data_IF_664192520821
#
_entry.id   IF_664192520821
#
_cell.length_a   1.000
_cell.length_b   1.000
_cell.length_c   1.000
_cell.angle_alpha   90.00
_cell.angle_beta   90.00
_cell.angle_gamma   90.00
#
_symmetry.space_group_name_H-M   'P 1'
#
loop_
_entity.id
_entity.type
_entity.pdbx_description
1 polymer ?
#
# COMPACT_ATOMS: atom_id res chain seq x y z
N UNK A 1 -1.51 31.74 11.31
CA UNK A 1 -1.87 30.86 12.14
C UNK A 1 -2.75 30.49 12.41
N UNK A 2 -2.76 28.94 12.40
CA UNK A 2 -4.18 28.10 12.43
C UNK A 2 -4.30 27.52 14.12
N UNK A 3 -5.54 27.58 14.42
CA UNK A 3 -5.80 26.27 15.61
C UNK A 3 -5.74 25.03 14.69
N UNK A 4 -5.27 24.23 16.48
CA UNK A 4 -5.41 22.56 15.91
C UNK A 4 -6.94 22.11 15.61
N UNK A 5 -7.46 22.99 15.68
CA UNK A 5 -9.16 22.60 15.37
C UNK A 5 -9.47 23.00 13.38
N UNK A 6 -8.38 24.14 13.34
CA UNK A 6 -8.63 24.78 11.66
C UNK A 6 -8.05 23.22 11.15
N UNK A 7 -6.80 23.31 11.54
CA UNK A 7 -5.61 21.96 11.11
C UNK A 7 -6.04 21.09 10.88
N UNK A 8 -7.12 20.61 11.64
CA UNK A 8 -7.79 18.94 11.50
C UNK A 8 -8.78 19.26 10.68
N UNK A 9 -9.07 20.45 10.53
CA UNK A 9 -10.48 19.90 9.28
C UNK A 9 -9.99 20.32 8.06
N UNK A 10 -8.85 21.04 8.01
CA UNK A 10 -8.24 21.31 6.16
C UNK A 10 -7.65 20.43 6.08
N UNK A 11 -6.66 19.37 6.94
CA UNK A 11 -6.00 18.05 6.52
C UNK A 11 -6.82 16.73 6.78
N UNK A 12 -8.32 17.37 7.04
CA UNK A 12 -9.27 16.48 7.35
C UNK A 12 -8.52 15.01 8.28
N UNK A 13 -7.77 15.23 9.04
CA UNK A 13 -6.95 14.47 10.18
C UNK A 13 -7.68 14.53 11.80
N UNK A 14 -7.65 13.50 12.59
CA UNK A 14 -8.51 13.96 14.02
C UNK A 14 -7.63 14.49 14.75
N UNK A 15 -7.99 15.34 15.35
CA UNK A 15 -7.46 16.46 16.80
C UNK A 15 -6.09 15.19 17.42
N UNK A 16 -6.54 14.17 17.42
CA UNK A 16 -5.75 13.19 18.11
C UNK A 16 -4.67 13.16 17.57
N UNK A 17 -4.52 12.58 16.01
CA UNK A 17 -2.94 12.46 15.18
C UNK A 17 -2.61 13.71 15.66
N UNK A 18 -3.17 14.96 15.32
CA UNK A 18 -2.34 16.30 15.15
C UNK A 18 -1.59 16.28 16.76
N UNK A 19 -2.46 15.80 17.95
CA UNK A 19 -1.22 15.32 19.23
C UNK A 19 -0.58 14.84 19.49
N UNK A 20 -0.79 13.88 19.03
CA UNK A 20 0.45 12.78 18.19
C UNK A 20 1.75 12.92 17.62
N UNK A 21 1.57 13.70 16.41
CA UNK A 21 2.52 14.18 15.86
C UNK A 21 3.27 15.23 16.62
N UNK A 22 2.61 16.09 17.38
CA UNK A 22 3.10 17.12 18.45
C UNK A 22 4.21 16.41 19.49
N UNK A 23 3.61 15.42 19.79
CA UNK A 23 4.05 14.50 21.09
C UNK A 23 5.07 13.86 20.74
N UNK A 24 5.40 13.54 18.91
CA UNK A 24 6.28 12.60 18.42
C UNK A 24 7.85 13.52 18.41
N UNK A 25 7.62 14.98 18.25
CA UNK A 25 8.45 15.92 17.81
C UNK A 25 8.36 16.53 16.30
N UNK A 26 7.43 16.59 15.78
CA UNK A 26 7.45 16.67 14.23
C UNK A 26 6.98 18.11 14.14
N UNK A 27 6.84 19.06 15.36
CA UNK A 27 6.41 20.45 15.31
C UNK A 27 7.13 21.00 16.68
N UNK A 28 8.82 21.58 16.23
CA UNK A 28 9.72 21.61 17.24
C UNK A 28 9.12 22.86 17.83
N UNK A 29 8.92 23.65 17.02
CA UNK A 29 8.42 25.64 17.02
C UNK A 29 7.02 25.50 16.96
N UNK A 30 5.99 24.68 17.58
CA UNK A 30 4.86 24.44 17.82
C UNK A 30 4.50 25.66 18.99
N UNK A 31 4.30 26.63 18.52
CA UNK A 31 3.77 27.78 19.62
C UNK A 31 1.96 27.47 20.46
N UNK A 32 2.54 27.55 21.24
CA UNK A 32 1.07 27.79 22.62
C UNK A 32 1.07 28.89 23.25
N UNK A 33 0.06 29.38 23.51
CA UNK A 33 -1.02 30.36 24.09
C UNK A 33 -1.81 29.57 25.23
N UNK A 34 -1.58 29.56 26.24
CA UNK A 34 -2.26 28.84 27.22
C UNK A 34 -1.87 27.39 26.61
N UNK A 35 -3.60 26.76 26.49
CA UNK A 35 -3.14 25.44 26.31
C UNK A 35 -3.67 24.96 24.78
N UNK A 36 -3.78 26.60 23.88
CA UNK A 36 -4.08 26.22 22.64
C UNK A 36 -2.33 25.92 21.93
N UNK A 37 -2.73 25.01 20.67
CA UNK A 37 -1.63 24.81 19.88
C UNK A 37 -2.05 25.93 18.53
N UNK A 38 -1.14 26.44 18.11
CA UNK A 38 -1.52 27.14 17.03
C UNK A 38 -0.29 26.93 15.91
N UNK A 39 -0.18 26.63 14.47
CA UNK A 39 0.44 26.27 14.35
C UNK A 39 0.31 27.04 12.69
N UNK A 40 1.80 27.36 12.56
CA UNK A 40 2.41 28.28 11.43
C UNK A 40 2.40 27.49 9.66
N UNK A 41 2.44 28.70 8.84
CA UNK A 41 2.88 27.73 7.61
C UNK A 41 3.50 26.78 7.55
N UNK A 42 4.98 27.00 8.03
CA UNK A 42 5.60 26.06 8.46
C UNK A 42 5.67 24.45 8.90
N UNK A 43 4.43 24.57 10.28
CA UNK A 43 4.21 23.49 10.73
C UNK A 43 2.73 22.45 9.53
N UNK A 44 2.67 23.16 9.06
CA UNK A 44 1.17 22.86 7.77
C UNK A 44 2.21 22.64 6.34
N UNK A 45 3.29 23.35 6.23
CA UNK A 45 4.12 22.34 5.29
C UNK A 45 4.70 20.66 5.72
N UNK A 46 5.16 21.12 6.99
CA UNK A 46 5.87 19.59 7.71
C UNK A 46 4.54 18.70 7.52
N UNK A 47 3.52 19.26 8.06
CA UNK A 47 2.42 17.94 7.72
C UNK A 47 2.00 17.46 6.72
N UNK A 48 2.23 18.48 5.37
CA UNK A 48 2.02 17.62 3.92
C UNK A 48 3.09 16.82 3.13
N UNK A 49 4.60 17.07 4.18
CA UNK A 49 5.41 15.90 3.86
C UNK A 49 5.00 15.02 5.02
N UNK A 50 4.52 15.06 6.35
CA UNK A 50 4.32 13.73 6.97
C UNK A 50 3.29 12.73 5.85
N UNK A 51 1.97 13.75 5.75
CA UNK A 51 1.15 12.62 5.63
C UNK A 51 1.26 12.29 4.07
N UNK A 52 2.16 12.76 3.14
CA UNK A 52 2.92 11.91 2.06
C UNK A 52 3.53 10.95 2.55
N UNK A 53 4.45 10.86 3.12
CA UNK A 53 5.32 10.17 3.16
C UNK A 53 4.77 8.99 4.17
N UNK A 54 3.74 8.95 5.10
CA UNK A 54 2.49 8.19 5.69
C UNK A 54 1.77 7.06 4.16
N UNK A 55 1.38 7.91 3.19
CA UNK A 55 0.30 7.32 1.94
C UNK A 55 1.95 6.56 1.34
N UNK A 56 2.87 6.69 1.34
CA UNK A 56 3.41 6.26 0.62
C UNK A 56 3.85 4.69 1.33
N UNK A 57 3.56 4.57 2.40
CA UNK A 57 3.72 3.52 3.40
C UNK A 57 5.04 3.39 4.39
N UNK A 58 5.89 4.64 4.48
CA UNK A 58 7.01 4.74 5.72
C UNK A 58 6.19 4.96 7.18
N UNK A 59 6.67 3.88 7.83
CA UNK A 59 6.53 3.93 9.65
C UNK A 59 6.69 5.85 10.07
N UNK A 60 5.83 5.89 10.98
CA UNK A 60 6.48 7.24 12.05
C UNK A 60 7.69 7.50 12.34
N UNK A 61 8.68 6.21 12.58
CA UNK A 61 10.13 6.24 13.06
C UNK A 61 11.03 6.80 11.92
N UNK A 62 10.22 6.24 10.64
CA UNK A 62 11.22 6.27 9.34
C UNK A 62 11.01 8.33 8.83
N UNK A 63 9.81 8.43 9.03
CA UNK A 63 9.64 9.73 8.66
C UNK A 63 10.17 10.63 10.06
N UNK A 64 10.00 10.35 11.07
CA UNK A 64 10.84 11.22 12.10
C UNK A 64 12.82 11.55 11.74
N UNK A 65 12.95 9.70 11.42
CA UNK A 65 14.28 10.15 10.80
C UNK A 65 14.53 10.88 9.54
N UNK A 66 13.55 10.97 8.77
CA UNK A 66 13.56 11.29 7.45
C UNK A 66 13.67 13.71 7.53
N UNK A 67 12.93 13.40 8.88
CA UNK A 67 13.09 15.17 9.29
C UNK A 67 14.71 15.62 10.03
N UNK A 68 15.10 14.61 10.85
CA UNK A 68 16.01 14.32 11.49
C UNK A 68 17.30 14.71 10.30
N UNK A 69 17.39 14.27 9.07
CA UNK A 69 18.47 14.23 7.78
C UNK A 69 18.14 15.24 7.30
N UNK A 70 16.90 15.76 7.38
CA UNK A 70 16.16 17.38 6.54
C UNK A 70 17.53 18.28 6.98
N UNK A 71 17.18 18.26 8.48
CA UNK A 71 17.95 19.17 9.31
C UNK A 71 19.56 19.11 9.21
N UNK A 72 19.94 18.10 8.57
CA UNK A 72 21.63 18.05 8.36
C UNK A 72 21.89 17.98 6.95
N UNK A 73 21.46 18.49 6.05
CA UNK A 73 21.56 19.54 5.15
C UNK A 73 22.16 18.42 4.26
N UNK A 74 22.76 18.76 2.90
CA UNK A 74 23.50 17.78 2.08
C UNK A 74 24.40 16.79 2.56
N UNK A 75 24.91 16.59 3.65
CA UNK A 75 25.47 15.49 4.24
C UNK A 75 24.54 14.55 4.59
N UNK A 76 23.47 14.28 4.12
CA UNK A 76 22.38 13.28 4.54
C UNK A 76 21.86 12.90 3.51
N UNK A 77 21.88 13.78 2.13
CA UNK A 77 21.23 13.12 0.74
C UNK A 77 21.12 11.64 0.25
N UNK A 78 22.41 11.16 0.66
CA UNK A 78 22.47 9.43 -0.03
C UNK A 78 21.07 8.63 1.23
N UNK A 79 21.15 9.25 2.55
CA UNK A 79 20.90 8.24 3.45
C UNK A 79 19.20 8.58 2.96
N UNK A 80 19.01 9.47 2.81
CA UNK A 80 17.56 9.91 2.31
C UNK A 80 16.42 9.08 1.36
N UNK A 81 17.96 9.40 -0.25
CA UNK A 81 17.61 8.29 -0.90
C UNK A 81 17.48 7.05 -1.13
N UNK A 82 18.30 6.65 -0.07
CA UNK A 82 18.66 5.03 -0.03
C UNK A 82 17.08 4.80 0.98
N UNK A 83 16.55 5.31 1.68
CA UNK A 83 14.99 5.41 2.31
C UNK A 83 14.14 5.55 1.72
N UNK A 84 13.93 6.26 0.25
CA UNK A 84 13.21 6.14 -0.85
C UNK A 84 13.22 4.76 -1.73
N UNK A 85 14.71 4.43 -1.74
CA UNK A 85 14.65 3.35 -2.66
C UNK A 85 13.94 1.78 -2.57
N UNK A 86 14.99 1.94 -0.62
CA UNK A 86 14.32 0.67 -0.38
C UNK A 86 12.32 0.74 -0.20
N UNK A 87 11.96 1.77 -0.28
CA UNK A 87 10.74 1.86 0.13
C UNK A 87 9.93 2.04 -1.60
N UNK A 88 10.52 2.48 -2.35
CA UNK A 88 10.09 1.78 -3.53
C UNK A 88 9.97 0.51 -4.26
N UNK A 89 11.29 -0.39 -3.74
CA UNK A 89 11.68 -1.86 -3.93
C UNK A 89 10.50 -2.35 -3.24
N UNK A 90 10.25 -2.31 -2.50
CA UNK A 90 8.91 -2.92 -1.04
C UNK A 90 7.63 -2.94 -2.65
N UNK A 91 7.40 -1.80 -2.85
CA UNK A 91 6.10 -1.26 -3.53
C UNK A 91 6.05 -1.82 -4.89
N UNK A 92 7.09 -2.04 -5.49
CA UNK A 92 7.23 -2.59 -7.20
C UNK A 92 7.24 -3.97 -6.32
N UNK A 93 7.59 -4.61 -5.57
CA UNK A 93 7.30 -6.11 -5.26
C UNK A 93 5.59 -6.48 -4.60
N UNK A 94 4.66 -5.65 -4.06
CA UNK A 94 3.69 -5.40 -3.56
C UNK A 94 2.72 -5.73 -5.04
N UNK A 95 3.64 -4.74 -5.99
CA UNK A 95 2.71 -4.65 -7.25
C UNK A 95 3.13 -5.70 -7.49
N UNK A 96 3.94 -6.48 -7.64
CA UNK A 96 4.27 -7.81 -8.69
C UNK A 96 2.96 -8.87 -7.90
N UNK A 97 3.04 -8.93 -6.56
CA UNK A 97 2.38 -9.85 -6.03
C UNK A 97 0.85 -9.74 -6.53
N UNK A 98 0.35 -8.38 -6.35
CA UNK A 98 -1.18 -8.01 -6.85
C UNK A 98 -1.15 -8.22 -8.12
N UNK A 99 -0.23 -8.12 -9.25
CA UNK A 99 -0.46 -8.81 -10.67
C UNK A 99 -0.88 -9.68 -10.73
N UNK A 100 0.09 -11.14 -9.59
CA UNK A 100 -0.10 -11.87 -9.89
C UNK A 100 -1.73 -12.61 -9.60
N UNK A 101 -1.92 -12.13 -8.50
CA UNK A 101 -3.50 -12.00 -7.71
C UNK A 101 -4.10 -11.86 -8.88
N UNK A 102 -4.48 -10.67 -9.18
CA UNK A 102 -5.16 -10.20 -10.24
C UNK A 102 -5.09 -10.71 -11.81
N UNK A 103 -4.17 -11.88 -12.21
CA UNK A 103 -4.07 -12.35 -13.21
C UNK A 103 -5.03 -13.96 -13.27
N UNK A 104 -4.51 -14.43 -11.41
CA UNK A 104 -5.48 -15.57 -11.11
C UNK A 104 -7.16 -14.97 -10.96
N UNK A 105 -7.68 -14.28 -10.49
CA UNK A 105 -8.42 -13.96 -10.75
C UNK A 105 -9.68 -13.95 -11.82
N UNK A 106 -8.57 -13.21 -13.14
CA UNK A 106 -8.81 -12.98 -14.46
C UNK A 106 -9.13 -14.57 -15.40
N UNK A 107 -7.96 -15.31 -15.08
CA UNK A 107 -8.14 -16.84 -15.01
C UNK A 107 -9.32 -17.36 -14.38
N UNK A 108 -9.96 -17.10 -13.33
CA UNK A 108 -10.86 -17.98 -13.14
C UNK A 108 -12.22 -17.25 -13.37
N UNK A 109 -12.71 -16.03 -13.69
CA UNK A 109 -13.62 -15.43 -14.36
C UNK A 109 -13.72 -16.33 -15.78
N UNK A 110 -12.49 -15.83 -16.30
CA UNK A 110 -12.78 -17.11 -17.49
C UNK A 110 -13.43 -18.19 -17.67
N UNK A 111 -12.73 -18.65 -16.62
CA UNK A 111 -12.76 -20.58 -16.52
C UNK A 111 -14.30 -21.05 -16.24
N UNK A 112 -14.92 -20.02 -15.30
CA UNK A 112 -16.71 -20.64 -15.10
C UNK A 112 -17.42 -19.35 -16.21
N UNK A 113 -16.90 -18.42 -16.75
CA UNK A 113 -17.71 -18.31 -18.07
C UNK A 113 -17.46 -19.60 -19.20
N UNK A 114 -16.65 -19.84 -19.37
CA UNK A 114 -16.60 -21.03 -19.99
C UNK A 114 -17.57 -22.16 -19.62
N UNK A 115 -16.84 -22.41 -18.45
CA UNK A 115 -17.86 -24.07 -17.62
C UNK A 115 -19.40 -23.64 -17.84
N UNK A 116 -20.06 -22.01 -17.55
CA UNK A 116 -21.61 -21.56 -17.82
C UNK A 116 -22.19 -22.03 -19.40
N UNK A 117 -21.06 -21.30 -20.26
CA UNK A 117 -21.68 -21.65 -21.72
C UNK A 117 -21.65 -23.12 -22.24
N UNK A 118 -20.48 -23.90 -21.77
CA UNK A 118 -20.50 -25.46 -22.40
C UNK A 118 -21.56 -25.96 -20.84
N UNK A 119 -22.07 -25.73 -19.94
CA UNK A 119 -22.69 -25.83 -19.26
C UNK A 119 -22.03 -27.35 -18.44
N UNK A 120 -21.06 -27.07 -18.01
CA UNK A 120 -20.01 -28.20 -17.39
C UNK A 120 -18.79 -27.76 -16.97
N UNK A 121 -18.36 -27.53 -15.99
CA UNK A 121 -16.96 -27.40 -15.56
C UNK A 121 -15.71 -28.20 -15.66
N UNK A 122 -15.92 -29.34 -16.75
CA UNK A 122 -15.01 -30.11 -17.27
C UNK A 122 -14.56 -29.63 -18.54
N UNK A 123 -15.53 -28.53 -19.26
CA UNK A 123 -14.99 -27.75 -20.26
C UNK A 123 -14.12 -27.61 -20.76
N UNK A 124 -13.92 -26.37 -19.32
CA UNK A 124 -12.26 -25.66 -19.42
C UNK A 124 -11.33 -26.55 -18.52
N UNK A 125 -11.69 -27.57 -18.06
CA UNK A 125 -10.82 -28.56 -16.95
C UNK A 125 -9.95 -29.42 -18.06
N UNK A 126 -10.80 -29.98 -18.94
CA UNK A 126 -10.38 -30.83 -20.17
C UNK A 126 -9.81 -30.04 -21.90
N UNK A 127 -10.08 -29.17 -21.46
CA UNK A 127 -9.79 -28.19 -22.86
C UNK A 127 -7.54 -28.27 -23.03
N UNK A 128 -7.68 -28.33 -24.47
CA UNK A 128 -5.83 -28.60 -24.33
C UNK A 128 -5.79 -27.25 -24.64
N UNK A 129 -4.32 -27.05 -23.97
CA UNK A 129 -3.66 -25.70 -23.79
C UNK A 129 -3.94 -25.16 -24.62
N UNK A 130 -3.62 -25.24 -26.21
CA UNK A 130 -3.90 -24.71 -27.05
C UNK A 130 -5.12 -23.51 -27.23
N UNK A 131 -6.51 -24.21 -26.73
CA UNK A 131 -7.56 -23.59 -26.73
C UNK A 131 -7.43 -22.94 -26.01
N UNK A 132 -6.76 -22.76 -24.88
CA UNK A 132 -6.68 -21.60 -23.82
C UNK A 132 -6.12 -20.55 -23.86
N UNK A 133 -6.68 -19.07 -23.89
CA UNK A 133 -6.50 -17.92 -24.58
C UNK A 133 -4.88 -17.71 -23.72
N UNK A 134 -3.85 -17.69 -24.82
CA UNK A 134 -2.83 -17.25 -24.53
C UNK A 134 -2.04 -16.59 -22.86
N UNK A 135 -3.22 -15.62 -23.07
CA UNK A 135 -2.71 -14.79 -21.24
C UNK A 135 -2.93 -15.19 -20.21
N UNK A 136 -3.99 -16.35 -20.80
CA UNK A 136 -4.13 -17.89 -19.51
C UNK A 136 -3.13 -19.16 -19.24
N UNK A 137 -2.11 -19.31 -20.65
CA UNK A 137 -1.49 -20.79 -20.60
C UNK A 137 -0.71 -20.86 -19.35
N UNK A 138 0.13 -19.91 -18.91
CA UNK A 138 1.26 -19.78 -17.85
C UNK A 138 0.47 -19.79 -16.45
N UNK A 139 -0.42 -18.87 -16.20
CA UNK A 139 -0.98 -19.12 -15.12
C UNK A 139 -2.08 -20.69 -14.62
N UNK A 140 -2.49 -21.04 -16.07
CA UNK A 140 -2.98 -22.86 -15.96
C UNK A 140 -2.05 -23.59 -15.52
N UNK A 141 -0.83 -23.83 -16.35
CA UNK A 141 0.10 -24.17 -16.04
C UNK A 141 0.83 -24.21 -14.42
N UNK A 142 0.77 -23.37 -14.27
CA UNK A 142 1.20 -23.44 -12.52
C UNK A 142 0.61 -23.81 -12.04
N UNK A 143 -1.01 -23.67 -11.92
CA UNK A 143 -1.71 -24.27 -11.05
C UNK A 143 -1.50 -25.56 -11.20
N UNK A 144 -1.57 -26.21 -12.46
CA UNK A 144 -1.70 -28.17 -12.27
C UNK A 144 -0.13 -28.53 -11.75
N UNK A 145 0.98 -27.46 -11.65
CA UNK A 145 2.48 -28.10 -10.94
C UNK A 145 2.56 -27.50 -9.76
N UNK A 146 1.79 -26.73 -9.21
CA UNK A 146 1.28 -26.05 -7.90
C UNK A 146 1.15 -27.66 -6.75
N UNK A 147 2.16 -27.82 -6.22
CA UNK A 147 1.72 -29.13 -4.94
C UNK A 147 0.35 -28.61 -4.49
N UNK A 148 -0.55 -29.57 -4.07
CA UNK A 148 -1.62 -29.70 -3.81
C UNK A 148 -1.26 -29.71 -1.90
N UNK A 149 -1.45 -28.56 -1.58
CA UNK A 149 -1.39 -28.07 -0.01
C UNK A 149 -2.50 -28.26 0.43
N UNK A 150 -2.78 -29.69 1.57
CA UNK A 150 -3.62 -30.26 2.15
C UNK A 150 -4.37 -28.95 3.05
N UNK A 151 -4.86 -28.04 2.38
CA UNK A 151 -5.72 -26.68 3.09
C UNK A 151 -6.94 -26.65 1.53
N UNK A 152 -8.39 -27.60 1.98
CA UNK A 152 -9.51 -27.27 2.13
C UNK A 152 -9.93 -26.96 0.95
N UNK A 153 -10.35 -27.93 0.13
CA UNK A 153 -11.79 -27.99 -0.78
C UNK A 153 -12.56 -29.41 -0.74
N UNK A 154 -12.49 -29.67 -0.09
CA UNK A 154 -13.72 -30.91 0.72
C UNK A 154 -14.79 -29.81 0.77
N UNK A 155 -15.80 -30.27 -0.11
CA UNK A 155 -17.22 -30.10 -0.12
C UNK A 155 -17.56 -28.77 -1.27
N UNK A 156 -17.31 -29.61 -2.59
CA UNK A 156 -18.22 -28.93 -4.02
C UNK A 156 -18.16 -30.20 -4.69
N UNK A 157 -19.08 -31.17 -4.46
CA UNK A 157 -19.56 -32.15 -4.99
C UNK A 157 -21.29 -32.41 -4.35
N UNK A 158 -22.10 -31.60 -4.87
CA UNK A 158 -23.32 -31.65 -5.10
C UNK A 158 -24.08 -30.57 -5.95
#
# INVERSE_FOLDING_TARGET
MYTIGQVSAMFNLPVSTLRYYDKEGFFPNLERKGNIRYFSDNELEALRIIECLKKSGLEIKDIKQFFIWVSEGSSSYEKRKELFETRKSAVETEIQALQKTLSLLKFKCWYYETAKEAGTVDAPQKMALSEVPERFRIIRQELRTAPRTAAGIKGLSR
#
